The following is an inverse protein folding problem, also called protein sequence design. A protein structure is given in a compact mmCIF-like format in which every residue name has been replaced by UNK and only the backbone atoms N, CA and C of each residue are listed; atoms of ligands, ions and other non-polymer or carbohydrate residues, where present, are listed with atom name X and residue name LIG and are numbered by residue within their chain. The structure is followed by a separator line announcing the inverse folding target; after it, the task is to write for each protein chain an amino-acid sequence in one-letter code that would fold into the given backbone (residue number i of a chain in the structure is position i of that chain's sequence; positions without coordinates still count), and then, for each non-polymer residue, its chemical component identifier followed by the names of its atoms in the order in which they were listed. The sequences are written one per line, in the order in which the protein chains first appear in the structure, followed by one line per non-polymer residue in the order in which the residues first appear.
data_IF_742364561003
#
_entry.id   IF_742364561003
#
_cell.length_a   1.000
_cell.length_b   1.000
_cell.length_c   1.000
_cell.angle_alpha   90.00
_cell.angle_beta   90.00
_cell.angle_gamma   90.00
#
_symmetry.space_group_name_H-M   'P 1'
#
loop_
_entity.id
_entity.type
_entity.pdbx_description
1 polymer ?
#
# COMPACT_ATOMS: atom_id res chain seq x y z
N UNK A 1 -55.17 -33.14 -68.82
CA UNK A 1 -55.52 -32.04 -69.69
C UNK A 1 -55.84 -30.97 -68.42
N UNK A 2 -55.52 -29.51 -69.19
CA UNK A 2 -56.19 -28.19 -68.69
C UNK A 2 -54.97 -27.47 -67.05
N UNK A 3 -54.19 -27.39 -67.22
CA UNK A 3 -53.93 -25.86 -66.15
C UNK A 3 -54.70 -24.79 -65.71
N UNK A 4 -54.78 -24.46 -64.63
CA UNK A 4 -54.80 -23.29 -64.74
C UNK A 4 -54.22 -23.12 -63.28
N UNK A 5 -53.49 -21.54 -63.37
CA UNK A 5 -53.85 -20.07 -63.68
C UNK A 5 -53.29 -19.20 -62.60
N UNK A 6 -52.71 -18.84 -62.50
CA UNK A 6 -51.75 -17.71 -61.49
C UNK A 6 -53.02 -16.97 -61.13
N UNK A 7 -52.58 -16.62 -59.37
CA UNK A 7 -53.21 -15.34 -58.85
C UNK A 7 -52.00 -14.93 -57.75
N UNK A 8 -51.44 -14.17 -58.47
CA UNK A 8 -50.40 -12.95 -57.02
C UNK A 8 -51.15 -12.08 -56.75
N UNK A 9 -50.94 -12.31 -55.32
CA UNK A 9 -51.99 -11.25 -54.35
C UNK A 9 -50.59 -10.25 -53.88
N UNK A 10 -50.64 -8.89 -54.22
CA UNK A 10 -49.33 -8.15 -53.85
C UNK A 10 -49.96 -8.04 -52.51
N UNK A 11 -49.44 -8.19 -51.27
CA UNK A 11 -49.38 -7.92 -49.72
C UNK A 11 -48.28 -6.88 -49.74
N UNK A 12 -49.18 -5.11 -49.96
CA UNK A 12 -48.53 -4.21 -49.25
C UNK A 12 -48.09 -4.61 -47.74
N UNK A 13 -47.02 -4.43 -47.48
CA UNK A 13 -46.50 -4.34 -45.84
C UNK A 13 -46.35 -2.74 -45.90
N UNK A 14 -47.30 -2.28 -44.97
CA UNK A 14 -46.97 -1.30 -44.28
C UNK A 14 -46.04 -1.11 -43.15
N UNK A 15 -44.55 -0.56 -43.61
CA UNK A 15 -43.58 -0.49 -42.47
C UNK A 15 -44.11 1.05 -41.45
N UNK A 16 -44.38 0.92 -40.79
CA UNK A 16 -44.43 1.59 -39.68
C UNK A 16 -43.12 1.77 -38.79
N UNK A 17 -42.55 3.02 -39.04
CA UNK A 17 -41.37 3.56 -38.86
C UNK A 17 -41.80 3.90 -37.25
N UNK A 18 -41.81 3.80 -36.41
CA UNK A 18 -41.35 4.05 -34.55
C UNK A 18 -40.30 4.83 -34.71
N UNK A 19 -40.07 6.31 -34.91
CA UNK A 19 -39.05 6.79 -34.31
C UNK A 19 -39.33 6.87 -33.02
N UNK A 20 -38.30 5.68 -32.30
CA UNK A 20 -38.04 6.14 -30.45
C UNK A 20 -36.94 7.44 -30.85
N UNK A 21 -37.52 8.53 -30.46
CA UNK A 21 -36.31 9.44 -29.49
C UNK A 21 -35.76 9.48 -28.42
N UNK A 22 -34.43 8.75 -28.92
CA UNK A 22 -33.21 8.59 -28.04
C UNK A 22 -33.05 9.85 -27.20
N UNK A 23 -33.85 10.45 -26.21
CA UNK A 23 -32.94 11.39 -25.41
C UNK A 23 -32.09 10.61 -24.92
N UNK A 24 -30.84 11.64 -24.75
CA UNK A 24 -29.56 11.24 -24.24
C UNK A 24 -29.93 11.89 -23.26
N UNK A 25 -30.48 10.52 -21.85
CA UNK A 25 -29.61 11.00 -20.48
C UNK A 25 -28.22 11.33 -20.19
N UNK A 26 -27.98 12.91 -20.70
CA UNK A 26 -26.83 12.97 -20.28
C UNK A 26 -26.59 12.95 -19.02
N UNK A 27 -26.23 11.76 -18.33
CA UNK A 27 -25.81 11.81 -17.10
C UNK A 27 -24.48 12.76 -16.49
N UNK A 28 -24.49 13.37 -15.82
CA UNK A 28 -22.81 14.03 -16.04
C UNK A 28 -21.81 13.01 -15.55
N UNK A 29 -21.35 12.72 -16.31
CA UNK A 29 -19.98 11.97 -15.97
C UNK A 29 -19.64 12.50 -15.08
N UNK A 30 -18.98 11.58 -13.75
CA UNK A 30 -18.56 11.85 -12.61
C UNK A 30 -16.95 12.57 -13.44
N UNK A 31 -16.87 14.24 -12.98
CA UNK A 31 -15.84 14.41 -13.36
C UNK A 31 -14.59 13.90 -12.60
N UNK A 32 -13.85 13.27 -13.34
CA UNK A 32 -12.52 12.61 -12.79
C UNK A 32 -11.70 13.09 -12.09
N UNK A 33 -11.82 13.26 -10.96
CA UNK A 33 -11.05 14.19 -9.72
C UNK A 33 -9.86 13.34 -10.08
N UNK A 34 -9.43 14.12 -10.60
CA UNK A 34 -7.70 13.99 -11.22
C UNK A 34 -7.27 14.22 -9.72
N UNK A 35 -6.11 13.04 -9.30
CA UNK A 35 -6.01 13.22 -8.10
C UNK A 35 -5.30 14.53 -7.92
N UNK A 36 -5.42 14.92 -6.74
CA UNK A 36 -5.68 16.41 -6.06
C UNK A 36 -4.06 16.97 -6.78
N UNK A 37 -3.25 17.85 -7.69
CA UNK A 37 -2.05 18.01 -8.39
C UNK A 37 -1.52 18.62 -6.89
N UNK A 38 -0.50 17.45 -6.23
CA UNK A 38 0.42 17.78 -5.66
C UNK A 38 1.21 18.93 -5.29
N UNK A 39 0.69 20.01 -5.06
CA UNK A 39 1.46 21.36 -4.83
C UNK A 39 1.84 21.22 -3.87
N UNK A 40 2.34 19.92 -3.39
CA UNK A 40 3.76 20.19 -2.10
C UNK A 40 4.86 21.23 -2.58
N UNK A 41 4.56 22.21 -2.89
CA UNK A 41 5.73 23.28 -2.32
C UNK A 41 6.14 22.85 -1.63
N UNK A 42 7.65 22.35 -1.11
CA UNK A 42 8.69 22.55 -0.14
C UNK A 42 8.60 24.19 0.59
N UNK A 43 8.09 24.35 1.53
CA UNK A 43 7.80 25.48 2.34
C UNK A 43 9.11 25.40 3.31
N UNK A 44 9.83 26.07 3.38
CA UNK A 44 10.86 26.55 4.92
C UNK A 44 9.81 26.37 6.38
N UNK A 45 8.42 25.93 6.40
CA UNK A 45 8.07 25.45 7.79
C UNK A 45 8.09 24.12 8.02
N UNK A 46 8.93 23.37 8.75
CA UNK A 46 10.13 22.63 8.70
C UNK A 46 9.30 21.19 9.25
N UNK A 47 8.01 21.60 9.90
CA UNK A 47 7.36 20.46 10.64
C UNK A 47 6.06 19.94 9.94
N UNK A 48 6.05 19.64 8.68
CA UNK A 48 4.88 19.08 8.00
C UNK A 48 4.90 17.41 7.37
N UNK A 49 5.48 16.70 8.04
CA UNK A 49 5.79 14.78 8.31
C UNK A 49 5.39 14.70 9.39
N UNK A 50 4.73 13.18 9.27
CA UNK A 50 4.08 12.22 9.82
C UNK A 50 4.68 10.79 9.31
N UNK A 51 4.37 10.00 10.11
CA UNK A 51 5.44 8.58 9.58
C UNK A 51 4.26 7.37 10.18
N UNK A 52 4.43 6.21 9.32
CA UNK A 52 3.69 5.58 10.23
C UNK A 52 4.34 3.78 9.16
N UNK A 53 4.09 2.71 10.32
CA UNK A 53 4.17 1.77 9.89
C UNK A 53 3.35 0.28 9.13
N UNK A 54 3.98 -0.53 7.93
CA UNK A 54 3.36 -1.63 7.08
C UNK A 54 3.53 -2.12 7.74
N UNK A 55 3.05 -3.30 8.14
CA UNK A 55 4.10 -4.99 8.45
C UNK A 55 3.07 -5.97 7.85
N UNK A 56 3.00 -6.91 7.31
CA UNK A 56 2.67 -8.15 6.83
C UNK A 56 2.92 -9.41 7.19
N UNK A 57 1.63 -10.57 7.27
CA UNK A 57 2.47 -11.75 6.87
C UNK A 57 3.23 -12.14 8.20
N UNK A 58 2.62 -11.85 9.66
CA UNK A 58 3.09 -12.22 10.94
C UNK A 58 3.21 -13.70 10.81
N UNK A 59 2.35 -14.16 10.46
CA UNK A 59 1.83 -15.93 10.75
C UNK A 59 2.11 -16.39 11.91
N UNK A 60 1.70 -16.04 12.80
CA UNK A 60 1.79 -16.93 14.42
C UNK A 60 1.22 -18.01 14.64
N UNK A 61 2.16 -18.71 14.94
CA UNK A 61 1.98 -20.68 15.01
C UNK A 61 2.96 -21.00 13.96
N UNK A 62 3.22 -20.26 12.99
CA UNK A 62 4.26 -21.35 12.18
C UNK A 62 5.28 -21.99 12.74
N UNK A 63 5.67 -23.23 12.28
CA UNK A 63 6.64 -23.89 12.59
C UNK A 63 8.12 -22.79 12.52
N UNK A 64 8.38 -22.89 13.43
CA UNK A 64 9.90 -22.06 13.25
C UNK A 64 9.97 -20.78 12.70
N UNK A 65 8.71 -20.68 12.22
CA UNK A 65 8.35 -19.27 12.02
C UNK A 65 8.85 -17.98 13.47
N UNK A 66 9.26 -16.70 13.04
CA UNK A 66 9.84 -15.05 13.75
C UNK A 66 8.38 -14.38 14.00
N UNK A 67 7.66 -15.05 13.43
CA UNK A 67 6.00 -14.01 13.58
C UNK A 67 5.79 -13.39 14.94
N UNK A 68 5.97 -14.47 16.17
CA UNK A 68 5.62 -14.10 17.52
C UNK A 68 6.74 -13.17 18.03
N UNK A 69 8.30 -13.56 17.74
CA UNK A 69 9.30 -12.35 18.37
C UNK A 69 9.41 -11.25 17.92
N UNK A 70 9.33 -11.03 16.21
CA UNK A 70 8.99 -10.10 15.43
C UNK A 70 7.64 -9.14 15.31
N UNK A 71 6.55 -9.65 15.86
CA UNK A 71 5.40 -9.11 15.99
C UNK A 71 5.66 -8.32 17.64
N UNK A 72 5.70 -8.60 18.29
CA UNK A 72 6.65 -8.49 19.95
C UNK A 72 7.26 -7.26 19.65
N UNK A 73 8.27 -7.87 18.88
CA UNK A 73 9.06 -6.21 18.45
C UNK A 73 8.63 -5.56 18.35
N UNK A 74 7.93 -5.51 17.22
CA UNK A 74 7.59 -4.43 16.49
C UNK A 74 6.68 -3.51 17.09
N UNK A 75 5.57 -4.10 18.15
CA UNK A 75 4.77 -2.82 18.84
C UNK A 75 5.30 -2.64 20.05
N UNK A 76 6.32 -3.19 20.63
CA UNK A 76 7.52 -3.14 21.67
C UNK A 76 8.80 -2.14 21.47
N UNK A 77 9.94 -2.89 21.28
CA UNK A 77 10.77 -1.94 21.00
C UNK A 77 10.93 -0.88 19.70
N UNK A 78 9.80 -1.70 18.87
CA UNK A 78 10.09 -0.46 17.16
C UNK A 78 9.40 0.63 17.49
N UNK A 79 8.06 0.02 18.01
CA UNK A 79 6.86 1.43 18.39
C UNK A 79 7.56 2.48 19.13
N UNK A 80 8.01 2.28 20.03
CA UNK A 80 8.51 3.11 21.20
C UNK A 80 9.60 3.72 20.80
N UNK A 81 11.01 3.09 19.82
CA UNK A 81 11.88 4.01 19.29
C UNK A 81 11.23 4.88 17.90
N UNK A 82 10.67 4.57 16.99
CA UNK A 82 9.76 4.99 15.78
C UNK A 82 8.76 5.84 16.38
N UNK A 83 8.31 5.63 16.95
CA UNK A 83 6.96 6.12 17.41
C UNK A 83 6.03 6.56 16.46
N UNK A 84 5.71 5.89 15.65
CA UNK A 84 4.75 5.76 14.28
C UNK A 84 3.46 6.19 14.93
N UNK A 85 2.69 7.38 13.88
CA UNK A 85 1.33 7.73 14.24
C UNK A 85 0.45 6.40 14.10
N UNK A 86 0.80 5.56 13.84
CA UNK A 86 0.35 4.26 13.77
C UNK A 86 0.66 3.38 12.96
N UNK A 87 0.81 1.65 13.39
CA UNK A 87 0.95 0.29 12.69
C UNK A 87 -0.30 -0.28 11.91
N UNK A 88 0.24 -0.59 10.41
CA UNK A 88 -1.02 -1.56 9.82
C UNK A 88 -0.24 -2.63 10.15
N UNK A 89 -0.70 -3.72 10.28
CA UNK A 89 -1.03 -4.90 9.58
C UNK A 89 -2.02 -5.61 8.49
N UNK A 90 -1.12 -6.00 7.67
CA UNK A 90 -1.57 -5.81 6.35
C UNK A 90 -2.11 -7.45 6.00
N UNK A 91 -2.84 -8.00 7.36
CA UNK A 91 -3.15 -9.45 6.87
C UNK A 91 -2.42 -10.74 7.03
N UNK A 92 -2.47 -12.01 7.27
CA UNK A 92 -2.03 -12.97 7.64
C UNK A 92 -1.58 -13.03 9.29
N UNK A 93 -2.15 -12.82 9.86
CA UNK A 93 -1.78 -12.54 11.64
C UNK A 93 -1.45 -13.87 11.97
N UNK A 94 -1.97 -14.90 11.54
CA UNK A 94 -2.14 -16.32 12.35
C UNK A 94 -1.32 -17.20 10.71
N UNK A 95 -1.03 -18.38 11.31
CA UNK A 95 -0.09 -19.19 10.02
C UNK A 95 -1.45 -20.29 9.66
N UNK A 96 -2.60 -21.00 10.70
CA UNK A 96 -3.66 -21.76 10.14
C UNK A 96 -2.94 -23.11 10.09
N UNK A 97 -2.00 -23.59 10.70
CA UNK A 97 -1.36 -24.58 10.38
C UNK A 97 -1.10 -25.09 11.84
N UNK A 98 -1.19 -24.90 12.88
CA UNK A 98 -0.60 -25.53 14.10
C UNK A 98 0.80 -26.09 13.70
N UNK A 99 1.58 -25.63 13.32
CA UNK A 99 3.17 -25.76 13.23
C UNK A 99 3.04 -26.96 12.34
N UNK A 100 1.77 -27.52 11.36
CA UNK A 100 1.55 -28.29 10.53
C UNK A 100 2.50 -28.01 8.97
N UNK A 101 1.89 -28.54 8.10
CA UNK A 101 2.29 -28.29 6.76
C UNK A 101 1.34 -27.40 5.83
N UNK A 102 0.21 -27.69 6.23
CA UNK A 102 -0.64 -27.31 5.48
C UNK A 102 -1.52 -26.17 6.35
N UNK A 103 -2.46 -25.19 5.98
CA UNK A 103 -3.24 -24.56 6.28
C UNK A 103 -4.19 -25.04 6.37
N UNK A 104 -4.88 -25.82 7.56
CA UNK A 104 -6.28 -25.91 7.72
C UNK A 104 -7.40 -25.81 9.21
N UNK A 105 -6.45 -24.81 9.22
CA UNK A 105 -6.94 -23.97 10.79
C UNK A 105 -8.23 -23.59 10.34
N UNK A 106 -9.08 -22.80 11.20
CA UNK A 106 -8.68 -22.22 11.97
C UNK A 106 -8.14 -22.47 13.56
N UNK A 107 -7.17 -22.37 14.12
CA UNK A 107 -6.89 -22.72 15.43
C UNK A 107 -6.66 -21.89 16.63
N UNK A 108 -7.24 -21.87 18.15
CA UNK A 108 -7.40 -21.36 19.14
C UNK A 108 -5.99 -20.95 19.56
N UNK A 109 -4.82 -22.12 19.36
CA UNK A 109 -3.91 -21.59 20.40
C UNK A 109 -3.01 -20.68 19.48
N UNK A 110 -3.06 -21.00 18.08
CA UNK A 110 -2.47 -19.72 16.81
C UNK A 110 -2.92 -18.53 17.85
N UNK A 111 -4.00 -17.91 17.79
CA UNK A 111 -5.38 -16.86 17.84
C UNK A 111 -4.95 -16.35 19.15
N UNK A 112 -4.55 -17.20 20.12
CA UNK A 112 -4.66 -16.94 21.58
C UNK A 112 -3.35 -16.76 21.91
N UNK A 113 -2.19 -16.83 21.53
CA UNK A 113 -1.31 -16.69 21.02
C UNK A 113 -0.88 -14.92 20.62
N UNK A 114 -1.62 -15.12 19.18
CA UNK A 114 -1.48 -13.88 18.63
C UNK A 114 -2.27 -12.76 19.57
N UNK A 115 -3.35 -12.97 20.41
CA UNK A 115 -3.59 -12.15 21.14
C UNK A 115 -3.14 -11.57 22.61
N UNK A 116 -2.44 -12.60 22.90
CA UNK A 116 -1.30 -12.47 23.93
C UNK A 116 -0.41 -11.66 23.73
N UNK A 117 0.16 -11.56 22.66
CA UNK A 117 1.20 -10.66 22.49
C UNK A 117 0.21 -9.44 21.66
N UNK A 118 -0.35 -8.68 21.31
CA UNK A 118 -0.87 -7.73 21.09
C UNK A 118 -1.38 -7.03 22.61
N UNK A 119 -2.36 -8.03 23.20
CA UNK A 119 -2.91 -7.35 24.30
C UNK A 119 -1.61 -7.48 25.37
N UNK A 120 -0.51 -8.12 25.58
CA UNK A 120 0.77 -7.74 26.39
C UNK A 120 1.60 -6.17 26.27
N UNK A 121 1.45 -6.47 24.87
CA UNK A 121 1.83 -5.01 23.99
C UNK A 121 0.89 -3.01 24.38
N UNK A 122 -0.15 -4.16 24.89
CA UNK A 122 -1.28 -2.83 24.81
C UNK A 122 -1.56 -2.05 23.36
N UNK A 123 -1.91 -2.89 22.36
CA UNK A 123 -1.92 -2.13 21.29
C UNK A 123 -3.81 -2.35 21.51
N UNK A 124 -3.95 -1.19 20.93
CA UNK A 124 -5.68 -0.21 20.61
C UNK A 124 -5.52 0.25 19.09
N UNK A 125 -7.35 -0.07 18.87
CA UNK A 125 -7.70 0.27 17.76
C UNK A 125 -7.17 1.65 17.20
N UNK A 126 -6.72 2.97 18.23
CA UNK A 126 -6.64 3.76 17.76
C UNK A 126 -5.05 3.78 16.99
N UNK A 127 -4.16 3.00 17.68
CA UNK A 127 -3.49 3.12 16.51
C UNK A 127 -2.74 1.87 16.10
N UNK A 128 -3.41 0.72 16.11
CA UNK A 128 -3.13 -0.73 15.74
C UNK A 128 -4.01 -1.15 14.88
N UNK A 129 -3.70 -1.37 13.80
CA UNK A 129 -5.13 -1.27 12.55
C UNK A 129 -4.61 -2.75 11.65
N UNK A 130 -5.51 -3.87 12.02
CA UNK A 130 -5.30 -5.22 11.31
C UNK A 130 -6.36 -5.73 10.23
N UNK A 131 -5.57 -5.98 9.31
CA UNK A 131 -6.66 -6.53 7.60
C UNK A 131 -6.42 -8.14 8.09
N UNK A 132 -7.58 -9.15 7.95
CA UNK A 132 -7.83 -10.24 7.71
C UNK A 132 -6.54 -10.75 6.17
N UNK A 133 -5.82 -11.87 6.68
CA UNK A 133 -5.42 -12.36 5.48
C UNK A 133 -5.99 -13.89 5.06
N UNK A 134 -5.86 -14.30 3.96
CA UNK A 134 -5.88 -15.89 3.70
C UNK A 134 -6.16 -16.83 4.80
N UNK A 135 -4.65 -16.60 5.35
CA UNK A 135 -4.71 -17.88 6.22
C UNK A 135 -5.82 -17.55 7.89
N UNK A 136 -6.11 -15.92 7.77
CA UNK A 136 -7.24 -16.22 8.70
C UNK A 136 -8.46 -16.32 8.30
N UNK A 137 -8.83 -16.57 7.10
CA UNK A 137 -9.84 -16.95 7.04
C UNK A 137 -10.15 -18.76 6.17
N UNK A 138 -9.30 -19.75 6.32
CA UNK A 138 -9.27 -20.55 5.84
C UNK A 138 -10.37 -21.63 6.92
N UNK A 139 -11.04 -22.19 6.56
CA UNK A 139 -11.97 -23.02 7.11
C UNK A 139 -13.41 -21.63 8.07
N UNK A 140 -13.28 -20.57 7.96
CA UNK A 140 -13.52 -19.33 8.76
C UNK A 140 -14.39 -18.59 7.63
N UNK A 141 -15.28 -18.70 6.86
CA UNK A 141 -15.75 -17.86 6.15
C UNK A 141 -16.23 -16.47 6.67
N UNK A 142 -16.78 -16.36 7.82
CA UNK A 142 -17.14 -15.55 8.52
C UNK A 142 -16.30 -14.77 8.95
N UNK A 143 -15.03 -14.97 9.15
CA UNK A 143 -13.99 -14.34 10.36
C UNK A 143 -14.41 -14.45 11.68
N UNK A 144 -14.76 -15.32 12.18
CA UNK A 144 -14.95 -15.49 13.39
C UNK A 144 -13.71 -15.28 14.65
N UNK A 145 -12.52 -16.11 14.15
CA UNK A 145 -11.78 -15.69 14.84
C UNK A 145 -10.81 -14.50 14.90
N UNK A 146 -11.13 -13.76 13.63
CA UNK A 146 -10.24 -12.48 13.43
C UNK A 146 -11.31 -11.59 14.34
N UNK A 147 -12.52 -11.24 14.53
CA UNK A 147 -13.53 -10.80 15.01
C UNK A 147 -13.74 -10.79 16.74
N UNK A 148 -13.11 -12.05 16.72
CA UNK A 148 -12.93 -12.38 18.29
C UNK A 148 -11.38 -12.26 19.49
N UNK A 149 -10.41 -11.71 18.31
CA UNK A 149 -9.22 -12.32 18.83
C UNK A 149 -8.42 -11.06 18.47
N UNK A 150 -8.34 -10.41 17.01
CA UNK A 150 -8.11 -9.47 16.67
C UNK A 150 -8.29 -8.22 17.25
N UNK A 151 -7.11 -6.96 17.61
CA UNK A 151 -7.62 -5.53 18.16
C UNK A 151 -9.03 -5.02 17.48
N UNK A 152 -8.58 -5.08 16.12
CA UNK A 152 -9.76 -4.19 15.00
C UNK A 152 -11.22 -5.02 15.36
N UNK A 153 -11.21 -6.20 14.84
CA UNK A 153 -12.71 -7.12 15.18
C UNK A 153 -12.87 -7.25 16.80
N UNK A 154 -12.40 -7.28 17.72
CA UNK A 154 -12.88 -7.03 19.08
C UNK A 154 -13.58 -5.93 19.19
N UNK A 155 -12.69 -4.71 18.54
CA UNK A 155 -13.21 -3.31 18.68
C UNK A 155 -14.58 -2.94 18.36
N UNK A 156 -14.75 -3.58 17.10
CA UNK A 156 -15.72 -2.94 15.90
C UNK A 156 -16.80 -4.41 15.69
N UNK A 157 -16.05 -5.22 16.05
CA UNK A 157 -16.63 -6.73 15.00
C UNK A 157 -16.84 -6.95 13.80
N UNK A 158 -16.03 -5.98 13.12
CA UNK A 158 -15.92 -5.45 11.29
C UNK A 158 -13.95 -6.20 11.08
N UNK A 159 -14.07 -6.76 9.92
CA UNK A 159 -13.11 -6.93 9.37
C UNK A 159 -12.36 -5.85 8.47
N UNK A 160 -13.13 -4.83 7.89
CA UNK A 160 -12.48 -4.22 7.54
C UNK A 160 -12.70 -2.17 8.65
N UNK A 161 -11.70 -1.70 8.26
CA UNK A 161 -11.97 -0.43 9.09
C UNK A 161 -11.24 0.80 8.31
N UNK A 162 -11.90 1.93 8.74
CA UNK A 162 -11.52 3.52 8.13
C UNK A 162 -11.34 4.76 9.11
N UNK A 163 -9.89 4.99 9.02
CA UNK A 163 -9.92 6.23 10.05
C UNK A 163 -9.09 7.60 9.11
N UNK A 164 -8.79 8.46 10.40
CA UNK A 164 -7.79 9.66 9.74
C UNK A 164 -6.98 10.10 10.56
N UNK A 165 -5.96 10.95 9.98
CA UNK A 165 -5.12 11.83 10.92
C UNK A 165 -5.27 13.03 10.18
N UNK A 166 -5.65 13.79 11.52
CA UNK A 166 -5.45 15.38 11.21
C UNK A 166 -4.69 15.99 12.26
N UNK A 167 -3.58 16.86 11.17
CA UNK A 167 -2.81 17.71 11.76
C UNK A 167 -3.10 19.12 11.19
N UNK A 168 -2.03 19.77 12.18
CA UNK A 168 -2.30 21.32 11.78
C UNK A 168 -2.14 21.52 9.86
N UNK A 169 -1.49 20.56 9.46
CA UNK A 169 -0.78 20.98 7.55
C UNK A 169 -1.82 20.20 6.95
N UNK A 170 -2.51 19.13 7.60
CA UNK A 170 -3.11 18.27 6.11
C UNK A 170 -4.40 17.56 6.93
N UNK A 171 -4.70 16.50 6.40
CA UNK A 171 -5.63 15.81 6.87
C UNK A 171 -5.87 14.50 5.72
N UNK A 172 -5.73 13.23 6.55
CA UNK A 172 -5.24 12.27 6.08
C UNK A 172 -6.30 11.00 6.38
N UNK A 173 -6.15 10.13 5.52
CA UNK A 173 -7.66 8.99 5.52
C UNK A 173 -7.33 8.00 4.97
N UNK A 174 -7.32 6.77 5.41
CA UNK A 174 -6.95 5.27 5.78
C UNK A 174 -7.90 4.91 5.67
N UNK A 175 -7.87 3.40 4.62
CA UNK A 175 -8.85 2.58 4.73
C UNK A 175 -8.14 1.17 4.92
N UNK A 176 -8.79 0.32 5.59
CA UNK A 176 -8.45 -1.70 5.94
C UNK A 176 -9.30 -1.81 5.18
N UNK A 177 -9.09 -2.88 3.99
CA UNK A 177 -10.12 -3.96 3.30
C UNK A 177 -9.93 -5.14 3.21
N UNK A 178 -10.67 -5.80 3.97
CA UNK A 178 -10.70 -7.41 3.77
C UNK A 178 -10.70 -7.94 2.68
N UNK A 179 -9.61 -8.32 1.80
CA UNK A 179 -9.36 -8.32 0.43
C UNK A 179 -9.23 -10.95 0.53
N UNK A 180 -9.49 -11.43 2.01
CA UNK A 180 -9.61 -12.64 2.11
C UNK A 180 -11.40 -13.18 1.38
N UNK A 181 -11.74 -13.81 1.21
CA UNK A 181 -12.60 -14.48 0.68
C UNK A 181 -13.81 -14.61 1.82
N UNK A 182 -14.99 -14.68 1.79
CA UNK A 182 -15.93 -14.69 2.05
C UNK A 182 -16.62 -16.38 2.73
N UNK A 183 -15.68 -17.34 1.63
CA UNK A 183 -16.94 -18.35 1.54
C UNK A 183 -15.85 -19.52 2.92
N UNK A 184 -15.10 -19.25 3.54
CA UNK A 184 -14.17 -20.00 4.20
C UNK A 184 -13.52 -21.28 3.43
N UNK A 185 -13.19 -20.97 2.10
CA UNK A 185 -12.82 -22.27 1.34
C UNK A 185 -11.36 -22.86 2.08
N UNK A 186 -11.45 -24.34 1.74
CA UNK A 186 -9.87 -25.08 2.51
C UNK A 186 -8.56 -24.29 1.40
N UNK A 187 -7.57 -24.57 2.17
CA UNK A 187 -6.70 -24.57 1.42
C UNK A 187 -6.45 -25.69 0.49
N UNK A 188 -6.10 -25.29 -1.41
CA UNK A 188 -6.03 -26.46 -1.94
C UNK A 188 -4.48 -26.70 -2.94
N UNK A 189 -4.15 -27.88 -3.13
CA UNK A 189 -3.06 -27.75 -4.06
C UNK A 189 -3.60 -28.58 -5.24
N UNK A 190 -4.79 -28.53 -5.50
CA UNK A 190 -5.24 -29.88 -6.27
C UNK A 190 -6.11 -28.89 -7.39
N UNK A 191 -5.97 -28.36 -8.67
CA UNK A 191 -6.50 -27.92 -9.84
C UNK A 191 -8.31 -28.22 -9.67
N UNK A 192 -8.83 -27.45 -10.25
CA UNK A 192 -8.97 -26.14 -10.12
C UNK A 192 -8.75 -24.99 -9.02
N UNK A 193 -9.07 -25.55 -7.94
CA UNK A 193 -8.83 -24.96 -6.61
C UNK A 193 -7.76 -24.89 -6.02
N UNK A 194 -6.74 -24.11 -6.66
CA UNK A 194 -5.67 -23.74 -6.17
C UNK A 194 -5.84 -22.15 -5.64
N UNK A 195 -5.37 -21.95 -4.03
CA UNK A 195 -5.02 -21.18 -3.19
C UNK A 195 -6.46 -20.67 -2.63
N UNK A 196 -6.72 -19.61 -2.61
CA UNK A 196 -7.57 -19.03 -2.08
C UNK A 196 -8.96 -17.87 -2.79
N UNK A 197 -9.99 -17.60 -2.40
CA UNK A 197 -10.73 -17.17 -3.24
C UNK A 197 -10.79 -15.64 -2.77
N UNK A 198 -9.77 -15.19 -2.86
CA UNK A 198 -9.62 -13.74 -2.33
C UNK A 198 -10.03 -12.65 -3.62
N UNK A 199 -11.05 -11.79 -2.85
CA UNK A 199 -11.76 -10.63 -3.60
C UNK A 199 -12.70 -9.35 -2.86
N UNK A 200 -13.18 -9.11 -3.42
CA UNK A 200 -14.22 -7.69 -2.56
C UNK A 200 -15.63 -8.05 -3.14
N UNK A 201 -16.21 -8.57 -1.86
CA UNK A 201 -18.22 -8.29 -2.50
C UNK A 201 -18.63 -7.33 -2.44
N UNK A 202 -19.84 -7.23 -2.78
CA UNK A 202 -20.81 -6.24 -2.93
C UNK A 202 -20.83 -5.21 -1.42
N UNK A 203 -20.97 -5.99 -0.21
CA UNK A 203 -20.97 -5.47 1.41
C UNK A 203 -19.23 -4.48 1.20
N UNK A 204 -18.30 -5.07 1.29
CA UNK A 204 -17.27 -4.68 0.88
C UNK A 204 -16.67 -3.08 0.26
N UNK A 205 -17.01 -3.51 -1.01
CA UNK A 205 -16.83 -2.15 -2.07
C UNK A 205 -18.03 -1.16 -1.80
N UNK A 206 -19.11 -1.29 -1.22
CA UNK A 206 -19.93 -0.55 -0.54
C UNK A 206 -19.87 0.10 0.79
N UNK A 207 -18.71 -0.53 1.83
CA UNK A 207 -18.04 -0.17 2.63
C UNK A 207 -17.04 0.61 1.92
N UNK A 208 -15.85 0.47 0.96
CA UNK A 208 -15.19 0.98 0.75
C UNK A 208 -15.80 2.66 0.05
N UNK A 209 -16.16 2.40 -0.41
CA UNK A 209 -17.30 3.60 -1.52
C UNK A 209 -17.43 4.61 -0.46
N UNK A 210 -18.19 3.97 0.64
CA UNK A 210 -18.91 5.32 1.68
C UNK A 210 -17.54 5.55 2.64
N UNK A 211 -16.53 4.96 2.68
CA UNK A 211 -15.81 5.52 3.56
C UNK A 211 -14.59 6.47 2.80
N UNK A 212 -14.43 6.11 1.37
CA UNK A 212 -14.05 7.12 0.63
C UNK A 212 -14.86 8.55 0.36
N UNK A 213 -16.27 8.53 -0.19
CA UNK A 213 -17.14 9.59 0.33
C UNK A 213 -16.89 10.31 1.42
N UNK A 214 -16.87 9.75 2.51
CA UNK A 214 -17.37 10.43 3.29
C UNK A 214 -16.16 11.15 3.95
N UNK A 215 -14.56 10.67 3.09
CA UNK A 215 -13.23 11.67 3.94
C UNK A 215 -12.82 12.10 2.20
N UNK A 216 -13.93 12.38 1.21
CA UNK A 216 -13.08 13.05 -0.09
C UNK A 216 -12.09 14.14 -0.19
N UNK A 217 -12.82 14.66 0.64
CA UNK A 217 -11.55 15.79 0.91
C UNK A 217 -10.19 15.66 1.92
N UNK A 218 -9.94 14.68 2.23
CA UNK A 218 -8.94 14.54 2.56
C UNK A 218 -7.88 14.96 1.58
N UNK A 219 -6.36 14.96 2.36
CA UNK A 219 -5.45 15.59 1.22
C UNK A 219 -4.62 14.45 0.52
N UNK A 220 -4.41 13.17 1.28
CA UNK A 220 -4.25 12.05 0.45
C UNK A 220 -4.91 10.86 1.00
N UNK A 221 -5.56 9.65 0.77
CA UNK A 221 -6.13 8.22 0.98
C UNK A 221 -5.84 7.54 0.61
N UNK A 222 -4.96 6.69 1.22
CA UNK A 222 -4.19 5.12 1.19
C UNK A 222 -5.42 3.87 1.49
N UNK A 223 -4.87 2.95 0.84
CA UNK A 223 -5.81 1.92 1.20
C UNK A 223 -4.86 0.87 1.70
N UNK A 224 -5.12 -0.14 2.70
CA UNK A 224 -4.51 -1.63 2.62
C UNK A 224 -5.13 -2.83 2.91
N UNK A 225 -4.95 -3.80 1.96
CA UNK A 225 -5.72 -4.72 2.32
C UNK A 225 -4.22 -6.08 2.03
N UNK A 226 -5.05 -7.39 1.65
CA UNK A 226 -3.94 -8.29 1.92
C UNK A 226 -3.46 -8.75 0.64
N UNK A 227 -3.97 -9.09 -0.52
CA UNK A 227 -3.71 -9.31 -1.76
C UNK A 227 -3.53 -8.55 -2.22
N UNK A 228 -2.60 -8.92 -3.51
CA UNK A 228 -1.89 -8.19 -4.61
C UNK A 228 -3.32 -7.99 -5.62
N UNK A 229 -3.48 -6.95 -6.41
CA UNK A 229 -4.86 -6.69 -7.07
C UNK A 229 -4.29 -7.26 -8.34
N UNK A 230 -2.74 -7.46 -8.99
CA UNK A 230 -2.27 -7.28 -10.29
C UNK A 230 -1.74 -8.71 -10.20
N UNK A 231 -1.21 -9.88 -11.00
CA UNK A 231 -0.64 -10.45 -10.55
C UNK A 231 1.36 -10.15 -10.89
N UNK A 232 1.85 -10.81 -9.84
CA UNK A 232 3.32 -10.51 -10.50
C UNK A 232 4.25 -10.83 -11.66
N UNK A 233 4.70 -10.43 -12.33
CA UNK A 233 4.77 -10.94 -13.83
C UNK A 233 6.13 -12.08 -13.62
N UNK A 234 6.82 -12.60 -12.01
CA UNK A 234 7.33 -13.83 -11.83
C UNK A 234 6.77 -14.79 -11.43
N UNK A 235 5.19 -15.28 -11.27
CA UNK A 235 4.61 -16.16 -10.87
C UNK A 235 4.91 -17.31 -12.05
N UNK A 236 5.35 -18.07 -11.59
CA UNK A 236 5.41 -19.45 -12.47
C UNK A 236 3.64 -19.42 -12.43
N UNK A 237 3.41 -19.73 -13.70
CA UNK A 237 2.08 -19.45 -14.67
C UNK A 237 1.00 -20.60 -14.08
N UNK A 238 1.05 -20.51 -12.74
CA UNK A 238 0.50 -21.83 -12.54
C UNK A 238 -0.51 -21.30 -11.04
N UNK A 239 0.05 -19.36 -10.18
CA UNK A 239 -0.75 -19.45 -9.55
C UNK A 239 -1.72 -18.29 -9.58
N UNK A 240 -2.88 -18.54 -10.19
CA UNK A 240 -4.25 -17.76 -10.07
C UNK A 240 -4.24 -16.81 -8.68
N UNK A 241 -4.30 -17.28 -7.53
CA UNK A 241 -4.29 -16.96 -5.94
C UNK A 241 -3.65 -15.80 -5.90
N UNK A 242 -2.68 -15.29 -6.48
CA UNK A 242 -2.50 -14.24 -6.19
C UNK A 242 -2.94 -12.83 -6.66
N UNK A 243 -3.99 -12.51 -7.40
CA UNK A 243 -5.06 -11.81 -7.67
C UNK A 243 -6.60 -11.46 -7.71
N UNK A 244 -6.92 -10.91 -6.73
CA UNK A 244 -8.49 -10.95 -6.28
C UNK A 244 -9.02 -11.59 -7.92
N UNK A 245 -9.94 -12.61 -7.46
CA UNK A 245 -11.03 -13.35 -8.31
C UNK A 245 -12.18 -12.66 -8.84
N UNK A 246 -12.80 -11.91 -7.55
CA UNK A 246 -13.94 -10.76 -7.96
C UNK A 246 -13.69 -9.59 -7.33
N UNK A 247 -14.47 -8.53 -7.85
CA UNK A 247 -14.24 -7.12 -7.39
C UNK A 247 -13.52 -6.52 -7.73
N UNK A 248 -12.16 -7.05 -8.37
CA UNK A 248 -11.21 -6.39 -8.88
C UNK A 248 -11.32 -4.90 -9.74
N UNK A 249 -12.59 -5.15 -10.78
CA UNK A 249 -12.61 -3.80 -11.56
C UNK A 249 -13.02 -2.60 -10.74
N UNK A 250 -14.11 -3.11 -10.13
CA UNK A 250 -15.07 -2.41 -9.39
C UNK A 250 -13.98 -1.64 -8.00
N UNK A 251 -12.87 -2.32 -7.83
CA UNK A 251 -12.08 -1.62 -6.52
C UNK A 251 -11.55 -1.03 -7.26
N UNK A 252 -10.36 -1.26 -8.57
CA UNK A 252 -9.75 -0.03 -8.76
C UNK A 252 -10.36 0.76 -9.71
N UNK A 253 -11.75 0.56 -10.30
CA UNK A 253 -12.65 2.36 -10.35
C UNK A 253 -12.44 2.93 -9.10
N UNK A 254 -13.03 2.58 -8.09
CA UNK A 254 -13.44 3.33 -6.79
C UNK A 254 -11.67 4.05 -6.38
N UNK A 255 -10.76 3.29 -6.52
CA UNK A 255 -9.49 4.19 -6.47
C UNK A 255 -9.00 5.13 -7.30
N UNK A 256 -9.43 5.00 -8.37
CA UNK A 256 -9.01 5.72 -9.42
C UNK A 256 -10.25 6.97 -9.19
N UNK A 257 -11.52 7.05 -8.82
CA UNK A 257 -12.36 8.01 -9.05
C UNK A 257 -12.25 8.92 -7.69
N UNK A 258 -11.64 8.20 -6.70
CA UNK A 258 -11.49 9.08 -4.93
C UNK A 258 -9.72 9.54 -5.42
N UNK A 259 -8.62 9.09 -5.98
CA UNK A 259 -7.99 9.59 -6.17
C UNK A 259 -6.57 8.94 -5.13
N UNK A 260 -7.05 7.42 -5.09
CA UNK A 260 -5.93 6.90 -4.25
C UNK A 260 -4.48 7.11 -4.10
N UNK A 261 -3.84 6.74 -3.51
CA UNK A 261 -2.63 7.43 -3.51
C UNK A 261 -1.74 6.61 -3.44
N UNK A 262 -2.26 5.12 -2.37
CA UNK A 262 -1.03 3.63 -2.47
C UNK A 262 -2.45 3.12 -1.88
N UNK A 263 -1.81 1.44 -2.55
CA UNK A 263 -2.31 0.93 -2.34
C UNK A 263 -1.34 -0.45 -1.37
N UNK A 264 -1.38 -0.91 -0.22
CA UNK A 264 -0.18 -1.70 0.51
C UNK A 264 -0.98 -2.89 0.65
N UNK A 265 -0.28 -4.13 0.73
CA UNK A 265 -0.57 -5.21 0.84
C UNK A 265 0.61 -6.32 0.77
N UNK A 266 -0.04 -7.25 1.95
CA UNK A 266 1.38 -8.39 1.85
C UNK A 266 1.62 -9.24 0.76
N UNK A 267 0.61 -10.73 1.43
CA UNK A 267 0.77 -12.12 1.12
C UNK A 267 2.24 -12.84 0.26
N UNK A 268 2.69 -12.12 -0.70
CA UNK A 268 3.71 -12.67 -1.33
C UNK A 268 4.89 -12.77 -0.56
N UNK A 269 5.35 -12.17 0.81
CA UNK A 269 6.55 -12.54 1.66
C UNK A 269 7.69 -11.39 1.32
N UNK A 270 7.52 -10.56 -0.09
CA UNK A 270 8.62 -10.24 -1.24
C UNK A 270 8.29 -8.67 -0.91
N UNK A 271 9.04 -7.92 -0.35
CA UNK A 271 9.12 -6.48 -0.79
C UNK A 271 9.27 -6.38 -1.99
N UNK A 272 8.08 -5.41 -2.68
CA UNK A 272 7.86 -4.75 -3.79
C UNK A 272 7.16 -3.53 -3.90
N UNK A 273 7.71 -2.73 -5.24
CA UNK A 273 6.82 -1.81 -5.54
C UNK A 273 6.57 -1.75 -7.06
N UNK A 274 5.00 -1.47 -7.05
CA UNK A 274 4.77 -1.60 -8.28
C UNK A 274 3.81 -0.20 -8.80
N UNK A 275 3.58 0.54 -9.84
CA UNK A 275 2.54 1.42 -10.24
C UNK A 275 2.07 1.21 -11.23
N UNK A 276 0.62 1.22 -11.00
CA UNK A 276 -0.67 0.83 -12.13
C UNK A 276 -1.45 2.68 -12.52
N UNK A 277 -1.18 2.71 -13.26
CA UNK A 277 -1.75 3.77 -14.49
C UNK A 277 -2.75 2.92 -15.39
N UNK A 278 -4.38 3.68 -14.94
CA UNK A 278 -5.15 3.47 -15.37
C UNK A 278 -5.12 4.42 -16.93
N UNK A 279 -5.02 5.84 -16.69
CA UNK A 279 -4.80 7.30 -17.25
C UNK A 279 -3.20 7.26 -16.85
N UNK A 280 -2.51 8.18 -17.59
CA UNK A 280 -1.27 8.64 -17.39
C UNK A 280 -1.17 9.90 -16.25
N UNK A 281 -2.51 10.73 -16.10
CA UNK A 281 -2.67 11.27 -15.04
C UNK A 281 -3.39 11.11 -13.38
N UNK A 282 -3.78 9.02 -12.99
CA UNK A 282 -3.95 9.25 -12.20
C UNK A 282 -3.39 7.89 -11.90
N UNK A 283 -2.66 7.79 -10.72
CA UNK A 283 -1.82 6.50 -10.66
C UNK A 283 -1.88 5.98 -9.13
N UNK A 284 -2.04 4.87 -8.96
CA UNK A 284 -1.44 4.36 -7.43
C UNK A 284 -0.82 3.38 -7.33
N UNK A 285 0.32 3.80 -6.16
CA UNK A 285 1.31 2.97 -6.04
C UNK A 285 1.00 1.72 -5.19
N UNK A 286 1.39 0.68 -5.63
CA UNK A 286 0.83 -0.78 -5.49
C UNK A 286 2.01 -0.94 -4.75
N UNK A 287 2.36 -1.04 -2.99
CA UNK A 287 3.48 -1.43 -1.95
C UNK A 287 3.23 -2.76 -1.68
N UNK A 288 3.82 -3.73 -2.19
CA UNK A 288 4.06 -5.07 -1.70
C UNK A 288 4.94 -4.83 -0.29
N UNK A 289 4.87 -4.80 0.74
CA UNK A 289 5.82 -5.20 2.30
C UNK A 289 6.08 -6.36 2.70
N UNK A 290 7.09 -6.64 3.22
CA UNK A 290 7.61 -7.98 3.30
C UNK A 290 7.37 -8.84 4.09
N UNK A 291 7.15 -10.37 5.12
CA UNK A 291 6.75 -10.78 5.80
C UNK A 291 7.29 -10.44 7.19
N UNK A 292 6.91 -10.20 7.75
CA UNK A 292 7.32 -10.03 9.12
C UNK A 292 7.93 -11.42 9.83
N UNK A 293 6.75 -12.08 9.72
CA UNK A 293 7.05 -13.55 9.89
C UNK A 293 8.96 -14.42 10.17
N UNK A 294 9.16 -13.80 8.63
CA UNK A 294 10.60 -14.55 8.18
C UNK A 294 10.06 -15.49 7.58
N UNK A 295 9.23 -15.32 6.69
CA UNK A 295 9.24 -16.57 5.60
C UNK A 295 9.95 -16.47 4.52
N UNK A 296 10.45 -14.89 3.94
CA UNK A 296 11.32 -15.03 2.60
C UNK A 296 11.87 -13.48 3.59
N UNK A 297 11.83 -12.53 3.00
CA UNK A 297 12.48 -11.02 4.02
C UNK A 297 11.96 -10.65 4.78
N UNK A 298 12.78 -11.17 6.14
CA UNK A 298 12.17 -10.80 7.29
C UNK A 298 11.91 -9.06 7.62
N UNK A 299 11.31 -8.17 7.46
CA UNK A 299 11.48 -6.90 7.11
C UNK A 299 9.93 -6.49 7.13
N UNK A 300 9.98 -4.74 7.39
CA UNK A 300 8.97 -4.18 7.65
C UNK A 300 8.68 -2.98 6.58
N UNK A 301 7.93 -1.97 6.21
CA UNK A 301 8.15 -0.75 5.63
C UNK A 301 7.55 0.14 6.61
N UNK A 302 8.48 1.47 6.47
CA UNK A 302 8.47 2.34 6.75
C UNK A 302 8.05 3.83 5.90
N UNK A 303 6.77 3.81 6.31
CA UNK A 303 6.50 5.23 5.44
C UNK A 303 6.12 6.32 5.83
N UNK A 304 6.41 7.49 5.45
CA UNK A 304 6.66 8.80 5.65
C UNK A 304 5.59 9.62 4.80
N UNK A 305 4.60 10.55 5.20
CA UNK A 305 4.19 11.71 4.52
C UNK A 305 4.85 13.02 5.10
N UNK A 306 5.96 13.37 3.66
CA UNK A 306 6.98 15.21 4.09
C UNK A 306 6.24 16.01 2.94
N UNK A 307 5.06 17.10 3.36
CA UNK A 307 4.67 17.96 2.53
C UNK A 307 3.90 17.48 1.53
N UNK A 308 2.82 16.65 2.22
CA UNK A 308 2.02 15.73 1.11
C UNK A 308 2.88 15.02 -0.25
N UNK A 309 4.18 14.75 0.28
CA UNK A 309 5.05 13.95 -0.61
C UNK A 309 5.11 12.36 0.15
N UNK A 310 4.91 11.37 -0.15
CA UNK A 310 5.22 9.75 0.19
C UNK A 310 6.47 9.25 -0.04
N UNK A 311 6.92 8.87 0.76
CA UNK A 311 8.34 7.78 0.62
C UNK A 311 8.13 6.56 1.64
N UNK A 312 8.48 5.54 0.96
CA UNK A 312 8.23 4.45 1.68
C UNK A 312 9.89 3.39 1.46
N UNK A 313 10.06 2.57 2.61
CA UNK A 313 11.51 2.21 2.66
C UNK A 313 11.04 0.82 3.27
N UNK A 314 11.13 -0.22 2.67
CA UNK A 314 11.64 -1.57 3.42
C UNK A 314 12.62 -1.93 4.01
N UNK A 315 12.11 -2.34 5.60
CA UNK A 315 13.75 -2.22 6.48
C UNK A 315 13.24 -3.69 7.34
N UNK A 316 14.81 -4.39 7.55
CA UNK A 316 15.23 -5.13 8.55
C UNK A 316 14.63 -5.19 9.62
N UNK A 317 14.08 -6.14 10.40
CA UNK A 317 13.94 -6.22 11.59
C UNK A 317 15.02 -6.12 12.73
N UNK A 318 15.15 -5.76 13.65
CA UNK A 318 15.60 -5.52 14.67
C UNK A 318 17.00 -4.35 14.20
N UNK A 319 17.13 -4.08 13.05
CA UNK A 319 17.90 -3.01 12.33
C UNK A 319 17.90 -2.17 12.70
N UNK A 320 19.32 -1.19 13.76
CA UNK A 320 19.40 0.45 13.89
C UNK A 320 20.54 0.87 13.85
N UNK A 321 20.53 1.94 13.22
CA UNK A 321 20.21 3.00 12.92
C UNK A 321 18.99 3.02 11.58
N UNK A 322 17.79 3.26 12.05
CA UNK A 322 17.06 3.90 10.38
C UNK A 322 17.19 4.74 10.00
N UNK A 323 17.22 4.41 8.63
CA UNK A 323 17.21 6.40 8.13
C UNK A 323 15.92 5.93 6.70
N UNK A 324 15.20 7.14 6.53
CA UNK A 324 14.48 7.02 5.31
C UNK A 324 14.22 8.53 4.84
N UNK A 325 14.82 8.74 3.30
CA UNK A 325 15.16 10.04 2.99
C UNK A 325 13.34 10.42 2.65
N UNK A 326 13.23 11.79 2.60
CA UNK A 326 11.74 12.28 2.91
C UNK A 326 12.12 13.52 1.88
N UNK A 327 13.03 14.06 1.49
CA UNK A 327 13.33 14.89 0.31
C UNK A 327 14.59 14.95 0.29
N UNK A 328 15.12 15.06 -1.22
CA UNK A 328 14.01 14.67 -2.18
C UNK A 328 13.27 12.95 -2.27
N UNK A 329 11.85 13.40 -2.52
CA UNK A 329 11.08 11.79 -3.22
C UNK A 329 12.12 11.60 -3.99
N UNK A 330 12.12 10.09 -3.67
CA UNK A 330 12.47 9.08 -4.65
C UNK A 330 11.35 8.77 -6.16
N UNK A 331 12.05 9.51 -7.17
CA UNK A 331 10.63 9.42 -7.88
C UNK A 331 10.50 8.04 -9.16
N UNK A 332 11.18 7.05 -8.35
CA UNK A 332 10.61 5.55 -9.00
C UNK A 332 10.23 4.98 -8.14
N UNK A 333 10.40 5.68 -6.77
CA UNK A 333 10.23 4.19 -5.82
C UNK A 333 11.15 2.69 -5.69
N UNK A 334 12.44 3.11 -6.37
CA UNK A 334 13.11 1.95 -6.52
C UNK A 334 13.07 1.71 -8.12
N UNK A 335 11.69 1.51 -8.64
CA UNK A 335 11.64 1.50 -9.94
C UNK A 335 10.42 1.24 -10.58
N UNK A 336 9.16 2.01 -9.71
CA UNK A 336 8.00 2.10 -10.14
C UNK A 336 8.20 3.78 -10.10
N UNK A 337 7.06 4.32 -11.26
CA UNK A 337 6.67 6.35 -10.93
C UNK A 337 6.43 6.37 -9.99
N UNK A 338 6.74 7.36 -8.77
CA UNK A 338 6.23 8.32 -7.95
C UNK A 338 5.13 9.18 -8.41
N UNK A 339 4.03 8.89 -8.47
CA UNK A 339 2.99 10.18 -8.67
C UNK A 339 3.28 11.83 -8.09
N UNK A 340 3.68 11.14 -6.69
CA UNK A 340 3.46 12.15 -5.66
C UNK A 340 4.89 13.02 -5.54
N UNK A 341 5.80 12.74 -6.54
CA UNK A 341 6.85 13.70 -6.18
C UNK A 341 6.68 14.92 -6.75
N UNK A 342 7.31 15.97 -6.03
CA UNK A 342 7.63 17.54 -6.23
C UNK A 342 8.62 17.29 -6.90
N UNK A 343 8.86 18.89 -7.46
CA UNK A 343 10.12 19.20 -7.89
C UNK A 343 10.83 19.60 -6.81
N UNK A 344 11.83 19.13 -6.88
CA UNK A 344 13.45 19.88 -6.16
C UNK A 344 13.45 20.96 -6.28
N UNK A 345 12.99 22.53 -5.59
CA UNK A 345 13.92 23.56 -5.23
C UNK A 345 15.25 24.27 -5.93
N UNK A 346 15.07 25.13 -6.91
CA UNK A 346 16.39 25.14 -7.20
C UNK A 346 17.14 26.52 -6.31
N UNK A 347 18.28 25.89 -6.59
CA UNK A 347 19.39 27.04 -5.40
C UNK A 347 18.91 27.95 -5.94
N UNK A 348 19.04 28.82 -4.71
CA UNK A 348 18.55 30.49 -4.04
C UNK A 348 17.14 30.14 -3.07
N UNK A 349 16.40 28.63 -3.68
CA UNK A 349 15.06 28.87 -2.80
C UNK A 349 15.84 27.64 -1.51
N UNK A 350 16.94 27.11 -1.52
CA UNK A 350 17.49 25.96 -1.05
C UNK A 350 16.83 24.80 -2.05
N UNK A 351 18.17 23.70 -1.94
CA UNK A 351 17.46 22.28 -1.92
C UNK A 351 17.09 21.49 -1.03
N UNK A 352 16.20 21.38 -0.73
CA UNK A 352 16.25 20.63 0.54
C UNK A 352 16.61 18.96 0.81
N UNK A 353 17.18 18.20 1.58
CA UNK A 353 17.50 17.09 2.05
C UNK A 353 17.47 17.10 3.26
N UNK A 354 16.42 16.12 3.27
CA UNK A 354 15.38 15.50 4.51
C UNK A 354 15.33 14.55 4.94
N UNK A 355 16.09 13.75 6.38
CA UNK A 355 15.32 12.58 6.18
C UNK A 355 14.58 11.98 7.96
N UNK A 356 14.22 11.14 8.15
CA UNK A 356 13.79 10.68 8.99
C UNK A 356 14.87 9.62 9.68
N UNK A 357 15.33 9.94 10.74
CA UNK A 357 16.31 8.98 11.41
C UNK A 357 15.87 8.23 12.95
N UNK A 358 15.69 7.18 12.99
CA UNK A 358 15.48 6.55 14.40
C UNK A 358 16.66 5.45 14.73
N UNK A 359 16.76 5.46 16.04
CA UNK A 359 18.02 4.71 16.71
C UNK A 359 17.48 4.91 18.52
N UNK A 360 17.53 3.28 19.11
CA UNK A 360 17.25 3.13 20.15
C UNK A 360 18.09 3.31 21.18
N UNK A 361 19.56 4.21 20.50
CA UNK A 361 20.69 4.77 20.96
C UNK A 361 20.48 5.53 20.59
N UNK A 362 21.47 7.35 21.15
CA UNK A 362 21.64 8.89 20.69
C UNK A 362 22.47 8.66 19.35
N UNK A 363 21.68 9.12 18.79
CA UNK A 363 21.92 9.63 17.05
C UNK A 363 23.48 10.76 17.53
N UNK A 364 24.53 9.90 16.91
CA UNK A 364 25.76 10.88 16.76
C UNK A 364 26.23 12.09 16.10
N UNK A 365 25.72 11.54 14.45
CA UNK A 365 25.77 12.52 13.81
C UNK A 365 25.12 11.90 12.28
N UNK A 366 24.20 13.06 11.47
CA UNK A 366 23.70 12.83 10.13
C UNK A 366 24.42 13.60 9.28
N UNK A 367 24.59 12.84 8.45
CA UNK A 367 25.33 13.53 7.47
C UNK A 367 24.44 13.29 5.73
N UNK A 368 24.43 13.97 4.91
CA UNK A 368 24.35 13.66 3.47
C UNK A 368 25.50 14.28 2.59
N UNK A 369 25.20 13.27 1.58
CA UNK A 369 26.38 13.48 0.06
C UNK A 369 25.68 13.65 -1.09
N UNK A 370 25.98 14.37 -2.09
CA UNK A 370 25.53 14.37 -3.72
C UNK A 370 26.58 13.45 -4.40
N UNK A 371 25.70 12.46 -5.21
CA UNK A 371 26.51 11.77 -6.56
C UNK A 371 28.15 11.03 -5.70
N UNK A 372 28.04 10.21 -4.82
CA UNK A 372 28.36 9.14 -4.49
C UNK A 372 30.42 9.53 -4.05
N UNK A 373 30.54 10.35 -4.56
CA UNK A 373 32.23 11.08 -5.09
C UNK A 373 32.00 12.24 -3.72
N UNK A 374 31.16 13.15 -3.27
CA UNK A 374 31.08 14.12 -2.58
C UNK A 374 31.92 14.01 -0.82
N UNK A 375 32.37 15.05 -0.64
CA UNK A 375 32.34 14.99 0.85
C UNK A 375 30.72 14.68 1.82
N UNK A 376 30.97 13.60 2.63
CA UNK A 376 29.59 13.95 3.86
C UNK A 376 30.03 14.78 4.42
N UNK A 377 28.79 15.91 4.34
CA UNK A 377 28.16 16.90 4.91
C UNK A 377 27.48 17.18 6.31
N UNK A 378 27.84 17.90 7.14
CA UNK A 378 26.91 17.43 8.40
C UNK A 378 25.11 18.09 8.19
N UNK A 379 24.50 17.15 8.30
CA UNK A 379 22.79 18.10 8.88
C UNK A 379 22.33 17.92 10.19
N UNK A 380 21.56 19.30 10.48
CA UNK A 380 20.99 19.57 11.48
C UNK A 380 19.44 19.24 11.93
N UNK A 381 19.40 19.09 12.78
CA UNK A 381 18.17 18.12 13.93
C UNK A 381 17.24 19.61 13.58
N UNK A 382 16.17 18.70 12.90
CA UNK A 382 14.93 19.73 13.02
C UNK A 382 14.21 20.33 14.17
N UNK A 383 14.27 21.59 15.06
CA UNK A 383 13.74 22.21 16.23
C UNK A 383 12.17 21.69 16.33
N UNK A 384 11.99 20.84 17.92
CA UNK A 384 10.53 20.41 17.40
C UNK A 384 10.15 18.84 16.91
N UNK A 385 11.31 18.68 16.27
CA UNK A 385 10.99 16.86 15.76
C UNK A 385 12.72 16.09 15.94
N UNK A 386 12.38 15.64 16.82
CA UNK A 386 14.16 15.02 17.16
C UNK A 386 14.44 13.59 15.97
N UNK A 387 13.21 13.54 15.09
CA UNK A 387 13.56 12.28 14.51
C UNK A 387 13.68 12.61 12.66
N UNK A 388 13.81 14.01 12.51
CA UNK A 388 13.98 15.02 11.44
C UNK A 388 15.05 15.59 10.82
N UNK A 389 15.62 15.40 9.98
CA UNK A 389 16.98 15.92 9.85
C UNK A 389 16.91 16.90 8.59
N UNK A 390 17.53 17.69 8.32
CA UNK A 390 17.62 18.70 7.15
C UNK A 390 19.03 19.65 7.12
N UNK A 391 19.19 19.55 5.76
CA UNK A 391 19.92 19.99 5.22
C UNK A 391 19.36 20.92 3.77
N UNK A 392 20.45 21.97 3.35
CA UNK A 392 20.36 22.71 1.53
C UNK A 392 21.65 22.04 1.15
N UNK A 393 21.05 21.26 -0.05
CA UNK A 393 22.69 20.88 -0.87
C UNK A 393 22.90 21.77 -1.66
N UNK A 394 24.52 21.84 -1.78
CA UNK A 394 25.06 22.98 -2.30
C UNK A 394 24.97 22.70 -3.89
N UNK A 395 24.13 21.95 -4.51
CA UNK A 395 23.76 21.93 -5.93
C UNK A 395 23.08 21.97 -6.20
N UNK A 396 22.38 22.29 -7.34
CA UNK A 396 21.19 22.12 -8.04
C UNK A 396 20.83 20.59 -8.21
N UNK A 397 19.88 20.04 -7.66
CA UNK A 397 19.27 19.14 -7.88
C UNK A 397 18.43 19.11 -8.75
N UNK A 398 17.62 19.98 -9.36
CA UNK A 398 16.83 20.04 -10.44
C UNK A 398 17.76 19.94 -11.69
N UNK A 399 17.36 19.60 -12.80
CA UNK A 399 17.63 19.82 -14.55
C UNK A 399 18.18 17.97 -14.68
N UNK A 400 18.99 17.72 -14.20
CA UNK A 400 19.65 16.45 -14.05
C UNK A 400 19.41 15.02 -12.85
N UNK A 401 20.08 13.67 -13.47
CA UNK A 401 19.78 12.90 -12.39
C UNK A 401 20.94 13.02 -11.58
N UNK A 402 21.16 13.29 -9.76
CA UNK A 402 21.94 13.38 -8.99
C UNK A 402 21.54 12.13 -8.07
N UNK A 403 22.46 11.34 -7.44
CA UNK A 403 22.25 10.33 -6.13
C UNK A 403 22.53 11.08 -5.04
N UNK A 404 20.97 11.33 -3.56
CA UNK A 404 21.37 11.52 -2.68
C UNK A 404 21.34 10.90 -1.76
N UNK A 405 22.47 10.39 -0.80
CA UNK A 405 22.78 9.96 0.26
C UNK A 405 22.72 10.34 1.61
N UNK A 406 21.89 9.84 2.61
CA UNK A 406 21.83 10.21 3.64
C UNK A 406 22.97 9.14 4.95
N UNK A 407 23.57 9.16 5.73
CA UNK A 407 23.97 8.11 6.79
C UNK A 407 23.99 8.84 8.25
N UNK A 408 23.03 7.89 9.14
CA UNK A 408 23.18 8.12 10.20
C UNK A 408 23.99 7.54 10.96
N UNK A 409 24.70 7.93 12.34
CA UNK A 409 26.03 7.23 12.96
C UNK A 409 25.16 7.24 14.15
N UNK A 410 25.14 5.83 14.99
CA UNK A 410 24.66 5.84 16.44
C UNK A 410 24.87 4.34 16.99
N UNK A 411 24.28 3.59 16.96
CA UNK A 411 24.32 1.74 17.55
C UNK A 411 25.23 1.31 16.48
N UNK A 412 24.98 1.71 15.27
CA UNK A 412 25.98 1.58 14.05
C UNK A 412 26.00 2.44 12.84
N UNK A 413 26.30 2.07 11.88
CA UNK A 413 25.80 2.76 10.37
C UNK A 413 24.45 2.62 9.54
N UNK A 414 23.40 3.56 9.47
CA UNK A 414 22.56 3.36 8.84
C UNK A 414 22.64 4.33 7.88
N UNK A 415 21.94 3.91 6.26
CA UNK A 415 22.08 4.74 5.68
C UNK A 415 20.61 4.40 5.00
N UNK A 416 20.47 5.46 3.42
CA UNK A 416 19.47 5.48 2.39
C UNK A 416 19.97 5.91 1.28
N UNK A 417 19.27 6.17 0.49
CA UNK A 417 20.20 6.68 -1.45
C UNK A 417 18.63 6.53 -1.62
N UNK A 418 18.61 8.16 -2.66
CA UNK A 418 17.26 8.33 -3.55
C UNK A 418 17.92 9.17 -4.75
N UNK A 419 17.33 8.69 -5.81
CA UNK A 419 17.94 9.03 -6.99
C UNK A 419 16.88 10.58 -6.81
N UNK A 420 17.10 11.53 -8.13
CA UNK A 420 16.81 13.02 -8.35
C UNK A 420 16.54 12.93 -9.88
N UNK A 421 15.70 13.57 -10.32
CA UNK A 421 15.47 13.86 -11.34
C UNK A 421 14.15 13.90 -11.86
N UNK A 422 13.93 14.09 -13.75
CA UNK A 422 12.88 13.70 -14.01
C UNK A 422 12.68 12.16 -13.86
N UNK A 423 11.47 11.97 -13.41
CA UNK A 423 11.06 10.36 -13.60
C UNK A 423 11.27 9.86 -15.33
N UNK A 424 11.65 8.45 -15.46
CA UNK A 424 11.84 8.49 -17.39
C UNK A 424 10.17 8.92 -17.81
N UNK A 425 10.23 9.05 -18.66
CA UNK A 425 9.14 9.33 -19.77
C UNK A 425 8.47 7.66 -19.47
N UNK A 426 7.20 8.17 -19.29
CA UNK A 426 6.18 6.79 -19.73
C UNK A 426 6.26 6.25 -20.54
N UNK A 427 6.65 4.59 -20.98
CA UNK A 427 6.46 4.18 -22.16
C UNK A 427 5.43 4.20 -22.73
N UNK A 428 5.39 5.09 -23.91
CA UNK A 428 3.90 4.36 -24.74
C UNK A 428 3.96 2.54 -24.90
N UNK A 429 2.79 2.36 -24.32
CA UNK A 429 2.87 0.79 -24.71
C UNK A 429 0.98 1.29 -25.22
N UNK A 430 1.25 0.98 -26.41
CA UNK A 430 -0.44 0.65 -27.77
C UNK A 430 -0.93 -0.24 -27.11
N UNK A 431 -2.27 0.11 -26.54
CA UNK A 431 -3.56 -0.92 -25.85
C UNK A 431 -3.45 -1.70 -24.82
N UNK A 432 -4.48 -1.29 -23.97
CA UNK A 432 -4.72 -2.23 -23.02
C UNK A 432 -4.17 -3.47 -22.10
N UNK A 433 -2.96 -2.22 -21.15
CA UNK A 433 -2.25 -3.34 -20.93
C UNK A 433 -1.68 -2.78 -19.25
N UNK A 434 -1.91 -3.70 -18.04
CA UNK A 434 -1.03 -3.50 -17.14
C UNK A 434 0.29 -3.49 -17.21
N UNK A 435 1.20 -2.14 -16.92
CA UNK A 435 2.43 -2.59 -16.82
C UNK A 435 3.07 -3.03 -15.37
N UNK A 436 3.81 -4.09 -15.82
CA UNK A 436 4.67 -4.50 -14.56
C UNK A 436 6.44 -4.06 -14.54
N UNK A 437 6.53 -3.18 -13.71
CA UNK A 437 8.08 -3.05 -13.76
C UNK A 437 8.44 -4.19 -13.15
N UNK A 438 10.02 -4.49 -13.15
CA UNK A 438 10.76 -5.75 -12.74
C UNK A 438 11.20 -5.32 -11.35
N UNK A 439 10.69 -6.74 -10.85
CA UNK A 439 11.15 -6.45 -9.28
C UNK A 439 12.40 -6.54 -9.07
N UNK A 440 13.55 -5.49 -8.45
CA UNK A 440 14.42 -5.63 -8.15
C UNK A 440 14.35 -5.28 -6.36
N UNK A 441 15.07 -6.33 -5.80
CA UNK A 441 15.70 -6.46 -4.16
C UNK A 441 16.54 -5.38 -4.22
N UNK A 442 16.10 -4.55 -2.89
CA UNK A 442 17.04 -3.50 -2.78
C UNK A 442 17.54 -4.25 -1.60
#
# INVERSE_FOLDING_TARGET
MKTPGDARGKRVLSFVLLAVAAVPFLFPLPEARAGKPHSAIYSSVTNRVFWFVIASDAHVGKKNGLGPENLQWLLGEARNTIDPSFIVLSGDLTDSTDGGLYPDGPYLSEWTQYRNIVDGAGATSSFFFEIPGNHDEYNDGNLSFFRNHSVQGRATGGTQCSWKRDFAFGSYHFVGVCTAGNDGASFSLIPPEYGDHAGLDGGELTFIENALEANKEADLTLIFGHHPLVRPAFTLETWDDTALTYGLDAFVELMNDYGVSLYGYGHTHVYGEQFFVRNMTEGVIYLNTAALGGLADNAYTLAAVDCNGLSVRSLAVKNWPLVLITAPLDPNLGIALNPYTWQVPRVGTGNPVRALVFDKNPILSVEYRIDEAGNWLPMQAVPGNPHLWEADASVDLSGQTHIVEVRATGSSVGWDRVPTGEPPAPVEEGGKGCFIGTILNR
#
